data_IF_921954853922
#
_entry.id   IF_921954853922
#
_cell.length_a   1.000
_cell.length_b   1.000
_cell.length_c   1.000
_cell.angle_alpha   90.00
_cell.angle_beta   90.00
_cell.angle_gamma   90.00
#
_symmetry.space_group_name_H-M   'P 1'
#
loop_
_entity.id
_entity.type
_entity.pdbx_description
1 polymer ?
#
# COMPACT_ATOMS: atom_id res chain seq x y z
N UNK A 1 -17.58 -5.60 3.05
CA UNK A 1 -18.30 -4.11 3.39
C UNK A 1 -18.73 -3.65 4.36
N UNK A 2 -19.88 -4.74 5.02
CA UNK A 2 -20.50 -4.17 6.17
C UNK A 2 -20.04 -4.08 7.70
N UNK A 3 -18.57 -4.57 7.52
CA UNK A 3 -17.64 -4.69 8.95
C UNK A 3 -16.86 -3.48 8.61
N UNK A 4 -16.84 -2.73 9.93
CA UNK A 4 -15.78 -1.59 9.80
C UNK A 4 -14.48 -2.34 10.01
N UNK A 5 -13.64 -2.09 9.22
CA UNK A 5 -11.80 -2.14 9.42
C UNK A 5 -11.20 -0.93 9.10
N UNK A 6 -11.59 0.04 10.10
CA UNK A 6 -10.48 1.43 9.78
C UNK A 6 -9.39 1.23 10.26
N UNK A 7 -8.13 1.34 9.64
CA UNK A 7 -6.46 0.98 10.16
C UNK A 7 -6.65 1.18 11.30
N UNK A 8 -6.79 2.69 12.15
CA UNK A 8 -6.85 2.95 13.69
C UNK A 8 -7.32 1.59 14.50
N UNK A 9 -8.45 0.99 13.72
CA UNK A 9 -8.65 -0.40 14.80
C UNK A 9 -8.19 -1.47 14.23
N UNK A 10 -9.12 -2.36 14.91
CA UNK A 10 -8.57 -3.49 15.22
C UNK A 10 -9.40 -4.54 13.93
N UNK A 11 -8.70 -5.16 12.80
CA UNK A 11 -8.88 -5.75 11.62
C UNK A 11 -9.59 -7.64 12.19
N UNK A 12 -9.62 -7.78 13.34
CA UNK A 12 -10.22 -9.15 13.59
C UNK A 12 -11.45 -8.93 13.53
N UNK A 13 -12.47 -8.41 13.19
CA UNK A 13 -13.58 -8.65 12.99
C UNK A 13 -14.29 -9.55 11.15
N UNK A 14 -13.56 -8.67 10.87
CA UNK A 14 -13.42 -8.82 9.09
C UNK A 14 -12.42 -10.50 8.51
N UNK A 15 -11.51 -10.16 9.72
CA UNK A 15 -10.74 -11.31 9.17
C UNK A 15 -11.18 -12.37 9.82
N UNK A 16 -12.15 -12.46 11.14
CA UNK A 16 -12.68 -14.06 11.39
C UNK A 16 -14.14 -13.76 10.21
N UNK A 17 -14.25 -13.07 9.63
CA UNK A 17 -15.06 -13.68 8.27
C UNK A 17 -14.54 -14.20 7.26
N UNK A 18 -13.58 -13.59 6.89
CA UNK A 18 -12.55 -14.44 5.81
C UNK A 18 -11.94 -15.26 6.18
N UNK A 19 -11.84 -15.71 7.23
CA UNK A 19 -11.13 -16.72 7.97
C UNK A 19 -12.32 -18.16 7.53
N UNK A 20 -13.62 -17.66 7.79
CA UNK A 20 -14.89 -18.60 8.42
C UNK A 20 -14.31 -18.76 6.36
N UNK A 21 -14.92 -18.25 5.32
CA UNK A 21 -15.15 -18.42 4.22
C UNK A 21 -13.94 -19.22 3.30
N UNK A 22 -12.40 -19.04 3.93
CA UNK A 22 -11.65 -19.63 3.04
C UNK A 22 -11.37 -20.57 3.69
N UNK A 23 -11.90 -21.36 5.22
CA UNK A 23 -12.29 -22.83 6.03
C UNK A 23 -13.05 -23.49 5.03
N UNK A 24 -14.56 -22.62 4.64
CA UNK A 24 -15.29 -23.80 4.12
C UNK A 24 -14.88 -23.72 2.71
N UNK A 25 -13.60 -22.94 1.96
CA UNK A 25 -13.75 -23.91 0.87
C UNK A 25 -12.66 -24.70 0.81
N UNK A 26 -11.53 -25.23 2.00
CA UNK A 26 -10.58 -26.00 1.98
C UNK A 26 -9.24 -25.30 2.24
N UNK A 27 -9.26 -24.08 2.76
CA UNK A 27 -7.94 -23.70 2.69
C UNK A 27 -7.49 -24.18 4.40
N UNK A 28 -5.84 -24.55 4.11
CA UNK A 28 -5.23 -24.43 5.48
C UNK A 28 -4.96 -23.37 5.41
N UNK A 29 -5.26 -22.47 6.86
CA UNK A 29 -5.07 -21.26 7.22
C UNK A 29 -4.06 -20.77 8.58
N UNK A 30 -2.55 -20.06 8.16
CA UNK A 30 -2.34 -19.93 9.04
C UNK A 30 -2.28 -18.05 9.63
N UNK A 31 -2.40 -17.71 10.50
CA UNK A 31 -2.79 -16.90 10.83
C UNK A 31 -1.43 -15.72 12.05
N UNK A 32 -1.12 -14.89 10.97
CA UNK A 32 -0.28 -14.20 11.85
C UNK A 32 -1.08 -12.99 12.45
N UNK A 33 -0.41 -12.46 13.84
CA UNK A 33 -0.86 -11.40 14.70
C UNK A 33 -0.04 -10.46 14.99
N UNK A 34 -0.23 -9.33 15.14
CA UNK A 34 0.33 -8.50 16.32
C UNK A 34 -0.20 -6.66 16.74
N UNK A 35 0.44 -6.35 17.46
CA UNK A 35 0.38 -5.29 18.27
C UNK A 35 1.08 -3.93 17.32
N UNK A 36 -0.34 -2.79 17.19
CA UNK A 36 0.19 -1.91 16.61
C UNK A 36 1.15 -0.87 17.94
N UNK A 37 1.33 0.08 17.89
CA UNK A 37 2.09 1.24 18.80
C UNK A 37 1.27 1.82 19.84
N UNK A 38 -0.10 1.25 19.71
CA UNK A 38 -1.13 1.71 20.70
C UNK A 38 -1.35 0.82 21.57
N UNK A 39 -1.35 -0.28 20.97
CA UNK A 39 -1.15 -2.20 21.73
C UNK A 39 -2.84 -2.93 20.88
N UNK A 40 -3.39 -2.21 20.14
CA UNK A 40 -4.68 -2.86 19.06
C UNK A 40 -4.04 -3.82 18.65
N UNK A 41 -4.74 -5.29 18.69
CA UNK A 41 -4.44 -6.24 17.80
C UNK A 41 -4.51 -6.68 16.27
N UNK A 42 -3.96 -6.54 15.59
CA UNK A 42 -3.88 -6.78 14.46
C UNK A 42 -3.71 -7.96 13.81
N UNK A 43 -4.30 -8.77 12.43
CA UNK A 43 -4.50 -9.80 11.80
C UNK A 43 -4.05 -10.06 10.56
N UNK A 44 -3.78 -10.07 10.05
CA UNK A 44 -2.88 -11.36 8.59
C UNK A 44 -3.53 -12.52 8.77
N UNK A 45 -4.52 -12.82 7.58
CA UNK A 45 -3.97 -14.54 6.95
C UNK A 45 -3.44 -14.88 5.76
N UNK A 46 -2.96 -15.94 6.14
CA UNK A 46 -2.05 -16.38 4.81
C UNK A 46 -2.84 -18.07 4.45
N UNK A 47 -3.06 -17.98 3.32
CA UNK A 47 -4.14 -19.30 3.33
C UNK A 47 -4.10 -20.14 2.22
N UNK A 48 -3.47 -21.76 2.05
CA UNK A 48 -3.33 -22.35 0.58
C UNK A 48 -4.22 -23.45 0.52
N UNK A 49 -4.25 -23.59 -0.45
CA UNK A 49 -5.26 -25.13 -0.79
C UNK A 49 -4.61 -25.95 -1.90
N UNK A 50 -4.22 -27.18 -2.10
CA UNK A 50 -4.06 -27.89 -3.09
C UNK A 50 -2.00 -27.84 -2.89
N UNK A 51 -1.28 -28.88 -4.04
CA UNK A 51 0.24 -28.96 -3.19
C UNK A 51 0.69 -28.84 -4.59
N UNK A 52 2.13 -28.71 -4.92
CA UNK A 52 2.96 -28.40 -5.48
C UNK A 52 4.06 -27.45 -5.65
N UNK A 53 4.33 -26.83 -6.68
CA UNK A 53 4.95 -25.39 -7.23
C UNK A 53 4.32 -24.91 -8.21
N UNK A 54 4.21 -23.34 -8.53
CA UNK A 54 3.79 -22.61 -9.35
C UNK A 54 1.92 -22.09 -8.73
N UNK A 55 1.26 -22.16 -9.43
CA UNK A 55 -0.26 -21.69 -8.91
C UNK A 55 -0.44 -20.42 -8.82
N UNK A 56 -1.58 -20.00 -8.10
CA UNK A 56 -1.85 -18.61 -8.07
C UNK A 56 -1.85 -18.28 -6.59
N UNK A 57 -1.36 -16.80 -6.49
CA UNK A 57 -1.40 -16.09 -5.19
C UNK A 57 -2.27 -15.13 -5.41
N UNK A 58 -3.16 -14.58 -4.65
CA UNK A 58 -3.75 -13.59 -4.63
C UNK A 58 -3.45 -12.79 -3.25
N UNK A 59 -2.99 -11.13 -3.02
CA UNK A 59 -3.02 -10.79 -1.62
C UNK A 59 -3.89 -9.46 -1.92
N UNK A 60 -4.13 -9.11 -1.01
CA UNK A 60 -5.12 -7.79 -0.79
C UNK A 60 -5.40 -7.56 0.81
N UNK A 61 -5.25 -6.36 1.28
CA UNK A 61 -5.58 -5.60 2.58
C UNK A 61 -6.94 -6.18 2.90
N UNK A 62 -7.18 -5.66 4.16
CA UNK A 62 -8.81 -5.37 4.78
C UNK A 62 -9.10 -4.61 5.42
N UNK A 63 -7.99 -3.73 5.94
CA UNK A 63 -8.08 -2.40 6.07
C UNK A 63 -8.46 -1.23 5.58
N UNK A 64 -8.74 -0.04 6.36
CA UNK A 64 -9.55 0.93 4.87
C UNK A 64 -9.22 2.20 5.90
N UNK A 65 -9.36 3.25 5.03
CA UNK A 65 -8.44 4.92 5.52
C UNK A 65 -9.85 4.95 6.36
N UNK A 66 -9.66 6.34 7.18
CA UNK A 66 -10.87 6.94 8.08
C UNK A 66 -11.76 6.82 6.96
N UNK A 67 -13.09 7.55 7.81
CA UNK A 67 -14.52 7.64 7.02
C UNK A 67 -15.16 9.07 7.95
N UNK A 68 -13.88 10.06 8.70
CA UNK A 68 -14.60 10.85 9.06
C UNK A 68 -15.30 12.07 8.08
N UNK A 69 -14.50 12.30 6.89
CA UNK A 69 -15.42 12.85 5.67
C UNK A 69 -16.04 12.08 4.49
N UNK A 70 -17.09 10.70 5.03
CA UNK A 70 -17.85 10.14 4.16
C UNK A 70 -19.11 11.46 4.05
N UNK A 71 -19.52 11.24 2.59
CA UNK A 71 -20.51 12.35 2.29
C UNK A 71 -21.60 12.02 1.42
N UNK A 72 -21.67 10.36 0.73
CA UNK A 72 -22.26 9.75 0.23
C UNK A 72 -23.77 9.80 1.06
N UNK A 73 -24.86 10.69 0.32
CA UNK A 73 -25.73 10.86 1.55
C UNK A 73 -26.96 9.75 1.59
N UNK A 74 -26.83 9.05 0.93
CA UNK A 74 -27.67 7.61 0.60
C UNK A 74 -27.13 6.61 1.51
N UNK A 75 -26.53 6.56 2.22
CA UNK A 75 -25.63 5.66 3.03
C UNK A 75 -24.59 5.84 3.94
N UNK A 76 -24.17 4.96 4.73
CA UNK A 76 -23.20 5.38 5.91
C UNK A 76 -22.06 4.83 5.18
N UNK A 77 -20.88 5.01 5.27
CA UNK A 77 -19.46 4.51 4.91
C UNK A 77 -19.06 2.87 5.09
N UNK A 78 -20.13 1.88 5.54
CA UNK A 78 -20.02 0.82 6.06
C UNK A 78 -21.70 0.36 5.83
N UNK A 79 -22.61 0.93 5.05
CA UNK A 79 -23.73 0.56 4.62
C UNK A 79 -23.85 0.33 3.15
N UNK A 80 -23.87 -0.76 3.22
CA UNK A 80 -23.92 -1.74 1.60
C UNK A 80 -25.12 -0.85 0.44
N UNK A 81 -24.87 -0.09 -0.51
CA UNK A 81 -25.50 0.73 -0.84
C UNK A 81 -24.96 0.49 -2.76
N UNK A 82 -26.11 -0.45 -3.19
CA UNK A 82 -26.24 -0.57 -5.18
C UNK A 82 -27.22 -0.09 -5.46
N UNK A 83 -26.41 0.59 -6.38
CA UNK A 83 -27.72 1.33 -7.82
C UNK A 83 -27.24 0.16 -8.80
N UNK A 84 -28.17 1.02 -9.85
CA UNK A 84 -28.09 -0.02 -11.49
C UNK A 84 -26.46 -0.55 -11.47
N UNK A 85 -25.39 0.32 -11.81
CA UNK A 85 -24.22 0.24 -12.45
C UNK A 85 -22.73 0.18 -11.48
N UNK A 86 -22.90 0.38 -9.66
CA UNK A 86 -22.26 1.05 -8.75
C UNK A 86 -22.52 0.09 -7.13
N UNK A 87 -21.27 0.03 -6.77
CA UNK A 87 -21.71 -0.38 -4.89
C UNK A 87 -20.88 0.61 -4.12
N UNK A 88 -21.78 1.49 -3.52
CA UNK A 88 -20.69 2.18 -2.61
C UNK A 88 -20.79 1.91 -1.41
N UNK A 89 -19.51 1.74 -0.94
CA UNK A 89 -19.50 1.65 0.64
C UNK A 89 -17.61 1.77 0.47
N UNK A 90 -16.92 2.31 1.54
CA UNK A 90 -15.17 2.10 2.20
C UNK A 90 -15.19 0.88 1.97
N UNK A 91 -13.74 0.66 1.22
CA UNK A 91 -13.33 -0.83 0.77
C UNK A 91 -14.38 -1.22 -0.52
N UNK A 92 -14.79 -0.37 -0.99
CA UNK A 92 -15.81 -0.88 -1.93
C UNK A 92 -14.82 -1.45 -3.50
N UNK A 93 -13.80 -0.26 -3.98
CA UNK A 93 -12.58 -0.38 -4.54
C UNK A 93 -11.57 -0.37 -4.09
N UNK A 94 -11.12 -0.16 -2.60
CA UNK A 94 -9.76 -0.50 -2.02
C UNK A 94 -9.64 -0.63 -0.83
N UNK A 95 -9.84 -2.17 -0.34
CA UNK A 95 -9.91 -3.11 -1.67
C UNK A 95 -10.70 -4.69 -1.10
N UNK A 96 -11.42 -3.97 -0.31
CA UNK A 96 -12.38 -5.19 -0.12
C UNK A 96 -12.88 -5.72 -1.08
N UNK A 97 -13.52 -5.04 -2.33
CA UNK A 97 -14.24 -5.76 -3.72
C UNK A 97 -13.32 -6.17 -4.27
N UNK A 98 -11.94 -6.26 -4.28
CA UNK A 98 -11.17 -6.90 -5.42
C UNK A 98 -11.03 -8.28 -4.42
N UNK A 99 -11.23 -8.28 -3.32
CA UNK A 99 -10.95 -9.29 -2.15
C UNK A 99 -12.18 -10.20 -2.16
N UNK A 100 -13.13 -9.61 -2.48
CA UNK A 100 -14.60 -10.50 -2.54
C UNK A 100 -14.41 -11.28 -3.96
N UNK A 101 -13.87 -10.74 -5.48
CA UNK A 101 -14.22 -10.85 -6.48
C UNK A 101 -13.15 -12.21 -6.20
N UNK A 102 -11.93 -12.48 -5.58
CA UNK A 102 -11.22 -13.46 -5.95
C UNK A 102 -12.00 -14.89 -4.76
N UNK A 103 -12.16 -14.77 -3.70
CA UNK A 103 -13.04 -15.22 -2.90
C UNK A 103 -14.45 -16.14 -3.76
N UNK A 104 -14.65 -15.49 -4.59
CA UNK A 104 -16.16 -15.84 -5.25
C UNK A 104 -15.78 -16.29 -6.49
N UNK A 105 -14.73 -15.85 -6.91
CA UNK A 105 -13.75 -16.99 -7.90
C UNK A 105 -12.85 -18.22 -7.16
N UNK A 106 -12.49 -17.96 -6.19
CA UNK A 106 -12.34 -19.67 -5.67
C UNK A 106 -13.09 -20.51 -5.56
N UNK A 107 -14.26 -19.69 -4.89
CA UNK A 107 -15.59 -20.91 -4.49
C UNK A 107 -16.05 -21.90 -5.88
N UNK A 108 -16.14 -21.27 -6.78
CA UNK A 108 -16.42 -21.99 -7.98
C UNK A 108 -15.27 -23.32 -8.14
N UNK A 109 -14.00 -23.17 -7.57
CA UNK A 109 -13.42 -24.34 -7.71
C UNK A 109 -13.54 -25.21 -6.39
N UNK A 110 -14.05 -24.85 -5.18
CA UNK A 110 -13.57 -25.12 -3.70
C UNK A 110 -13.64 -26.98 -3.82
N UNK A 111 -14.60 -27.69 -4.92
CA UNK A 111 -14.77 -29.15 -4.99
C UNK A 111 -13.49 -29.81 -6.02
N UNK A 112 -12.86 -28.95 -6.59
CA UNK A 112 -12.28 -29.25 -8.21
C UNK A 112 -10.54 -29.60 -7.12
N UNK A 113 -10.12 -30.70 -7.75
CA UNK A 113 -8.87 -31.31 -7.30
C UNK A 113 -7.45 -30.52 -7.85
N UNK A 114 -6.82 -29.29 -7.35
CA UNK A 114 -5.83 -28.71 -7.89
C UNK A 114 -4.53 -28.94 -8.34
N UNK A 115 -3.88 -29.10 -9.66
CA UNK A 115 -2.74 -29.83 -9.84
C UNK A 115 -1.46 -28.74 -9.53
N UNK A 116 -1.94 -27.63 -9.00
CA UNK A 116 -1.24 -26.32 -7.93
C UNK A 116 -1.49 -25.55 -7.55
N UNK A 117 -0.87 -25.16 -6.39
CA UNK A 117 -1.82 -24.26 -4.56
C UNK A 117 -2.55 -23.17 -5.71
N UNK A 118 -3.38 -22.91 -5.03
CA UNK A 118 -4.59 -21.96 -4.96
C UNK A 118 -4.01 -21.11 -3.49
N UNK A 119 -3.42 -19.77 -3.33
CA UNK A 119 -3.18 -18.82 -2.11
C UNK A 119 -3.66 -17.82 -2.30
N UNK A 120 -3.80 -17.37 -1.25
CA UNK A 120 -4.44 -15.92 -0.71
C UNK A 120 -3.98 -15.84 0.53
N UNK A 121 -3.33 -14.39 0.77
CA UNK A 121 -2.93 -13.46 1.42
C UNK A 121 -3.63 -11.61 1.79
N UNK A 122 -4.20 -12.28 3.03
CA UNK A 122 -4.87 -10.71 3.26
C UNK A 122 -4.22 -10.19 4.44
N UNK A 123 -3.73 -8.66 4.18
CA UNK A 123 -2.59 -8.08 5.20
C UNK A 123 -3.95 -7.22 5.85
N UNK A 124 -3.42 -6.77 7.14
CA UNK A 124 -3.37 -5.43 8.11
C UNK A 124 -2.76 -4.35 7.68
N UNK A 125 -3.19 -3.17 8.32
CA UNK A 125 -2.57 -1.72 8.18
C UNK A 125 -1.56 -2.13 6.67
N UNK A 126 -2.20 -2.06 5.73
CA UNK A 126 -1.33 -1.48 4.58
C UNK A 126 -1.70 -0.08 4.42
N UNK A 127 -2.58 0.70 4.66
CA UNK A 127 -2.44 1.79 4.85
C UNK A 127 -2.09 2.65 6.14
N UNK A 128 -1.46 1.81 6.83
CA UNK A 128 -0.12 2.78 7.44
C UNK A 128 1.13 2.31 7.48
N UNK A 129 1.16 2.10 6.14
CA UNK A 129 2.65 1.80 5.26
C UNK A 129 2.81 0.14 5.49
N UNK A 130 2.21 -0.67 5.07
CA UNK A 130 2.39 -1.90 4.69
C UNK A 130 3.41 -2.84 6.28
N UNK A 131 2.89 -2.74 6.87
CA UNK A 131 3.32 -3.01 8.61
C UNK A 131 2.54 -4.83 8.30
N UNK A 132 1.77 -4.81 8.16
CA UNK A 132 1.24 -6.29 7.89
C UNK A 132 2.01 -6.92 6.78
N UNK A 133 1.76 -6.38 5.94
CA UNK A 133 3.09 -7.08 4.64
C UNK A 133 4.15 -7.42 5.37
N UNK A 134 4.79 -6.67 5.74
CA UNK A 134 6.12 -6.86 6.23
C UNK A 134 6.04 -7.46 7.58
N UNK A 135 5.53 -7.64 8.49
CA UNK A 135 5.15 -8.82 9.44
C UNK A 135 5.13 -10.38 8.79
N UNK A 136 4.16 -10.37 7.73
CA UNK A 136 3.98 -11.73 7.30
C UNK A 136 5.24 -11.94 6.37
N UNK A 137 5.91 -10.95 5.89
CA UNK A 137 7.10 -11.58 5.28
C UNK A 137 8.23 -11.99 5.68
N UNK A 138 8.16 -11.37 7.41
CA UNK A 138 9.42 -11.74 8.15
C UNK A 138 8.99 -12.89 8.94
N UNK A 139 7.78 -13.03 9.45
CA UNK A 139 7.45 -14.40 10.25
C UNK A 139 6.24 -15.22 9.98
N UNK A 140 6.20 -15.41 8.79
CA UNK A 140 5.55 -16.22 8.06
C UNK A 140 5.73 -17.46 7.67
N UNK A 141 5.29 -18.86 8.25
CA UNK A 141 5.85 -19.89 8.16
C UNK A 141 5.90 -20.48 6.26
N UNK A 142 4.25 -20.27 5.74
CA UNK A 142 3.27 -20.62 5.25
C UNK A 142 3.83 -19.44 3.47
N UNK A 143 4.27 -18.08 4.00
CA UNK A 143 4.40 -17.49 3.16
C UNK A 143 6.06 -17.58 2.82
N UNK A 144 7.01 -18.55 3.64
CA UNK A 144 8.47 -18.84 2.84
C UNK A 144 8.12 -20.00 2.44
N UNK A 145 6.93 -20.63 2.65
CA UNK A 145 6.74 -21.83 1.29
C UNK A 145 6.63 -21.37 -0.03
N UNK A 146 5.44 -20.16 0.35
CA UNK A 146 5.03 -19.79 -1.15
C UNK A 146 6.50 -18.89 -1.92
N UNK A 147 7.37 -18.28 -1.22
CA UNK A 147 8.45 -18.00 -2.08
C UNK A 147 9.43 -19.36 -2.77
N UNK A 148 9.46 -20.73 -1.90
CA UNK A 148 10.09 -21.31 -2.70
C UNK A 148 8.78 -22.07 -3.61
N UNK A 149 7.97 -21.73 -3.95
CA UNK A 149 6.87 -22.50 -4.79
C UNK A 149 7.04 -21.33 -5.91
N UNK A 150 6.98 -20.44 -5.64
CA UNK A 150 7.22 -18.88 -6.75
C UNK A 150 5.60 -18.64 -7.42
N UNK A 151 4.55 -18.80 -7.41
CA UNK A 151 3.29 -18.45 -7.87
C UNK A 151 3.19 -17.38 -8.64
N UNK A 152 2.08 -17.02 -9.80
CA UNK A 152 1.91 -16.14 -10.19
C UNK A 152 0.93 -15.67 -8.89
N UNK A 153 1.60 -13.96 -8.11
CA UNK A 153 1.32 -13.27 -7.65
C UNK A 153 0.32 -12.18 -8.11
N UNK A 154 -0.67 -12.01 -7.76
CA UNK A 154 -1.88 -10.71 -7.93
C UNK A 154 -1.54 -10.11 -6.84
N UNK A 155 -1.35 -8.86 -6.53
CA UNK A 155 -1.94 -7.89 -5.57
C UNK A 155 -3.37 -6.61 -6.22
N UNK A 156 -4.53 -7.13 -5.21
CA UNK A 156 -5.15 -7.32 -6.21
C UNK A 156 -5.73 -5.72 -5.97
N UNK A 157 -4.88 -4.57 -6.21
CA UNK A 157 -4.87 -3.21 -6.01
C UNK A 157 -6.01 -2.49 -7.75
N UNK A 158 -6.74 -1.66 -7.12
CA UNK A 158 -7.81 -1.27 -8.35
C UNK A 158 -7.06 -0.29 -9.35
N UNK A 159 -6.94 -1.04 -10.41
CA UNK A 159 -5.84 -0.71 -11.54
C UNK A 159 -7.24 -1.17 -13.24
N UNK A 160 -8.47 -1.02 -12.57
CA UNK A 160 -9.46 -1.28 -13.71
C UNK A 160 -9.29 -2.53 -14.62
N UNK A 161 -8.62 -3.32 -14.05
CA UNK A 161 -8.36 -4.85 -14.76
C UNK A 161 -6.48 -4.50 -15.67
N UNK A 162 -6.28 -3.33 -15.40
CA UNK A 162 -4.62 -3.91 -16.32
C UNK A 162 -4.06 -4.02 -15.60
N UNK A 163 -2.78 -4.71 -16.41
CA UNK A 163 -1.42 -5.28 -16.01
C UNK A 163 -0.57 -4.64 -15.69
N UNK A 164 -0.47 -4.06 -14.34
CA UNK A 164 0.87 -2.96 -13.62
C UNK A 164 1.92 -3.95 -13.14
N UNK A 165 3.27 -3.76 -13.64
CA UNK A 165 4.49 -4.29 -13.75
C UNK A 165 5.26 -3.33 -12.77
N UNK A 166 5.07 -2.07 -12.42
CA UNK A 166 6.29 -1.67 -10.98
C UNK A 166 4.87 -0.32 -10.80
N UNK A 167 5.39 0.01 -9.21
CA UNK A 167 5.05 1.20 -8.46
C UNK A 167 6.06 1.78 -8.14
N UNK A 168 6.15 2.86 -7.71
CA UNK A 168 7.37 3.99 -6.81
C UNK A 168 7.25 3.51 -5.31
N UNK A 169 8.00 3.57 -5.09
CA UNK A 169 7.85 3.59 -3.06
C UNK A 169 7.56 4.41 -2.75
N UNK A 170 7.23 4.15 -1.14
CA UNK A 170 7.39 5.37 -0.33
C UNK A 170 8.38 5.79 0.74
N UNK A 171 8.71 7.26 1.05
CA UNK A 171 9.28 7.48 2.25
C UNK A 171 8.97 8.53 3.02
N UNK A 172 8.80 8.24 4.31
CA UNK A 172 8.12 9.87 4.99
C UNK A 172 8.98 10.17 6.22
N UNK A 173 9.87 10.99 6.29
CA UNK A 173 10.55 11.71 7.79
C UNK A 173 9.94 12.38 8.16
N UNK A 174 10.34 13.07 9.58
CA UNK A 174 10.48 14.28 10.02
C UNK A 174 11.31 14.36 11.08
N UNK A 175 11.38 15.97 10.91
CA UNK A 175 12.56 15.98 11.18
C UNK A 175 12.07 17.82 12.45
N UNK A 176 12.50 17.02 13.81
CA UNK A 176 11.92 18.19 14.65
C UNK A 176 13.10 18.92 15.02
N UNK A 177 12.93 20.29 15.34
CA UNK A 177 13.40 21.23 15.86
C UNK A 177 13.08 21.63 17.11
N UNK A 178 13.83 21.85 18.44
CA UNK A 178 13.47 22.45 19.85
C UNK A 178 13.93 23.61 19.93
N UNK A 179 13.33 24.37 20.69
CA UNK A 179 13.21 25.98 20.98
C UNK A 179 13.21 26.02 22.64
N UNK A 180 12.65 27.45 22.89
CA UNK A 180 12.24 27.65 24.15
C UNK A 180 11.27 28.78 23.87
N UNK A 181 9.60 28.57 24.11
CA UNK A 181 8.93 30.13 23.73
C UNK A 181 9.32 31.13 24.88
N UNK A 182 9.03 32.20 24.73
CA UNK A 182 9.08 33.29 25.15
C UNK A 182 8.94 34.37 24.15
N UNK A 183 9.14 36.03 24.52
CA UNK A 183 8.49 37.07 24.34
C UNK A 183 9.84 37.00 22.75
N UNK A 184 8.92 37.68 21.93
CA UNK A 184 9.83 38.15 21.01
C UNK A 184 11.02 38.46 21.01
N UNK A 185 10.48 39.93 21.80
CA UNK A 185 11.04 41.32 21.85
C UNK A 185 12.51 40.95 22.98
N UNK A 186 12.49 39.94 23.70
CA UNK A 186 13.69 39.45 24.47
C UNK A 186 14.77 38.37 23.75
N UNK A 187 15.79 38.41 24.35
CA UNK A 187 16.63 37.17 24.08
C UNK A 187 16.87 35.51 24.67
N UNK A 188 16.05 36.14 25.67
CA UNK A 188 15.55 34.53 26.43
C UNK A 188 15.25 33.13 26.04
N UNK A 189 14.24 33.82 24.64
CA UNK A 189 13.61 32.70 23.98
C UNK A 189 14.78 32.27 23.19
N UNK A 190 14.50 30.92 22.64
CA UNK A 190 15.09 29.85 21.68
C UNK A 190 14.17 29.77 20.55
N UNK A 191 14.46 30.46 19.47
CA UNK A 191 13.23 30.29 18.66
C UNK A 191 13.83 28.90 17.63
N UNK A 192 12.73 27.91 17.49
CA UNK A 192 13.14 26.75 17.09
C UNK A 192 13.16 27.10 15.45
N UNK A 193 12.06 27.65 14.65
CA UNK A 193 12.52 28.14 13.43
C UNK A 193 13.81 28.36 13.09
N UNK A 194 14.46 29.13 13.71
CA UNK A 194 15.97 29.57 13.48
C UNK A 194 17.14 28.37 13.05
N UNK A 195 16.79 27.19 14.03
CA UNK A 195 17.65 26.27 13.90
C UNK A 195 16.90 25.15 12.45
N UNK A 196 15.85 25.15 12.15
CA UNK A 196 15.28 24.45 11.26
C UNK A 196 15.58 25.24 9.54
N UNK A 197 15.34 26.28 9.53
CA UNK A 197 16.09 26.88 8.42
C UNK A 197 17.25 26.37 7.84
N UNK A 198 18.66 26.24 8.08
CA UNK A 198 19.36 25.64 7.21
C UNK A 198 19.12 23.98 6.88
N UNK A 199 18.30 23.22 7.52
CA UNK A 199 18.13 22.11 7.27
C UNK A 199 16.80 22.33 5.67
N UNK A 200 16.18 22.93 6.53
CA UNK A 200 15.09 23.66 5.19
C UNK A 200 15.64 23.52 3.91
N UNK A 201 17.05 24.59 4.17
CA UNK A 201 17.95 24.81 2.51
C UNK A 201 18.22 23.78 2.17
N UNK A 202 18.58 22.65 3.01
CA UNK A 202 19.40 21.25 2.28
C UNK A 202 18.17 20.53 1.55
N UNK A 203 16.84 20.51 2.17
CA UNK A 203 15.75 19.76 1.57
C UNK A 203 15.27 20.09 0.04
N UNK A 204 15.29 21.88 0.46
CA UNK A 204 15.32 22.65 -1.02
C UNK A 204 16.21 22.04 -1.85
N UNK A 205 17.38 22.39 -1.56
CA UNK A 205 18.37 22.17 -2.91
C UNK A 205 18.38 19.92 -3.08
N UNK A 206 17.76 19.45 -2.42
CA UNK A 206 17.29 17.88 -2.81
C UNK A 206 16.41 18.54 -3.60
N UNK A 207 15.32 19.00 -3.19
CA UNK A 207 13.86 19.07 -4.05
C UNK A 207 14.41 19.86 -5.65
N UNK A 208 15.83 20.60 -6.02
CA UNK A 208 15.91 21.42 -7.03
C UNK A 208 16.85 20.34 -7.77
N UNK A 209 17.52 19.52 -6.99
CA UNK A 209 18.24 18.10 -7.37
C UNK A 209 17.17 16.97 -8.04
N UNK A 210 16.47 16.69 -7.52
CA UNK A 210 15.02 16.01 -7.75
C UNK A 210 14.21 16.07 -9.48
N UNK A 211 14.25 17.57 -9.60
CA UNK A 211 13.83 17.90 -10.71
C UNK A 211 15.07 18.03 -12.02
N UNK A 212 15.86 18.13 -11.49
CA UNK A 212 17.08 18.51 -12.91
C UNK A 212 17.58 17.44 -12.76
N UNK A 213 18.61 16.54 -11.83
CA UNK A 213 19.45 15.25 -12.31
C UNK A 213 18.61 14.42 -12.62
N UNK A 214 18.83 13.62 -14.00
CA UNK A 214 18.20 12.52 -14.39
C UNK A 214 18.55 11.29 -13.69
N UNK A 215 19.49 11.57 -12.68
CA UNK A 215 19.79 10.34 -11.41
C UNK A 215 18.48 10.15 -10.86
N UNK A 216 17.62 11.13 -10.88
CA UNK A 216 16.21 10.72 -10.20
C UNK A 216 14.50 10.79 -10.83
N UNK A 217 15.17 10.70 -12.29
CA UNK A 217 13.82 9.95 -13.32
C UNK A 217 13.43 8.68 -13.98
N UNK A 218 12.99 8.17 -14.41
CA UNK A 218 12.54 7.30 -14.64
C UNK A 218 11.31 6.80 -15.91
N UNK A 219 11.41 6.92 -17.16
CA UNK A 219 11.15 6.93 -18.17
C UNK A 219 9.73 5.75 -18.35
N UNK A 220 9.84 4.77 -17.36
CA UNK A 220 8.43 4.33 -17.25
C UNK A 220 7.26 4.43 -16.40
N UNK A 221 7.85 5.38 -15.81
CA UNK A 221 6.59 6.46 -14.95
C UNK A 221 6.23 7.74 -15.71
N UNK A 222 4.79 7.82 -14.88
CA UNK A 222 4.31 9.01 -15.21
C UNK A 222 3.91 9.94 -14.29
N UNK A 223 4.15 10.78 -13.67
CA UNK A 223 5.40 11.97 -13.88
C UNK A 223 6.89 10.91 -13.71
N UNK A 224 7.78 11.09 -14.72
CA UNK A 224 8.74 10.40 -14.77
C UNK A 224 10.00 11.12 -13.86
N UNK A 225 9.46 11.49 -12.60
CA UNK A 225 10.62 12.03 -11.54
C UNK A 225 9.84 12.15 -10.29
N UNK A 226 11.08 11.56 -9.32
CA UNK A 226 10.69 11.36 -7.73
C UNK A 226 10.01 12.18 -7.21
N UNK A 227 9.09 12.31 -6.86
CA UNK A 227 8.65 13.47 -6.33
C UNK A 227 9.37 13.59 -4.35
N UNK A 228 9.23 15.16 -4.45
CA UNK A 228 9.88 15.55 -2.86
C UNK A 228 8.92 16.40 -2.44
N UNK A 229 7.96 16.07 -1.39
CA UNK A 229 6.87 17.06 -0.66
C UNK A 229 7.37 17.85 0.61
N UNK A 230 7.26 18.99 1.00
CA UNK A 230 8.12 19.40 1.79
C UNK A 230 6.66 20.38 2.91
N UNK A 231 6.15 19.55 3.89
CA UNK A 231 5.49 20.13 5.08
C UNK A 231 6.39 20.85 6.03
N UNK A 232 5.58 21.98 6.29
CA UNK A 232 6.48 22.89 7.94
C UNK A 232 5.68 23.20 8.59
N UNK A 233 5.53 22.85 9.52
CA UNK A 233 4.35 23.87 10.79
C UNK A 233 5.38 24.10 12.19
N UNK A 234 4.69 25.41 13.04
CA UNK A 234 5.54 25.74 14.33
C UNK A 234 4.58 25.83 14.96
N UNK A 235 3.54 25.59 14.70
CA UNK A 235 2.15 25.42 15.52
C UNK A 235 2.12 26.42 16.40
N UNK A 236 2.43 27.95 15.45
CA UNK A 236 2.45 29.15 16.37
C UNK A 236 1.42 29.89 15.49
N UNK A 237 0.73 30.88 15.75
CA UNK A 237 0.08 31.97 15.37
C UNK A 237 0.34 33.01 16.26
N UNK A 238 1.11 33.63 17.01
CA UNK A 238 0.85 34.38 17.97
C UNK A 238 2.09 35.16 17.19
N UNK A 239 2.90 35.91 16.71
CA UNK A 239 3.92 37.30 16.16
C UNK A 239 4.76 37.87 17.16
N UNK A 240 4.32 37.74 18.53
CA UNK A 240 4.88 38.26 19.58
C UNK A 240 5.69 36.90 20.12
N UNK A 241 5.42 35.82 19.78
CA UNK A 241 5.77 34.63 20.92
C UNK A 241 7.17 33.73 19.90
N UNK A 242 7.93 33.74 20.23
CA UNK A 242 9.52 32.53 19.63
C UNK A 242 9.01 31.09 19.67
N UNK A 243 8.43 30.46 18.41
CA UNK A 243 7.82 29.01 18.57
C UNK A 243 9.00 28.27 19.48
N UNK A 244 9.02 27.10 20.01
CA UNK A 244 9.62 26.46 20.97
C UNK A 244 9.79 24.94 20.16
N UNK A 245 9.21 24.48 18.92
CA UNK A 245 8.94 23.43 18.43
C UNK A 245 8.66 23.87 16.24
N UNK A 246 9.36 23.49 15.67
CA UNK A 246 9.49 23.23 14.36
C UNK A 246 9.98 22.08 13.86
N UNK A 247 8.48 21.47 12.91
CA UNK A 247 8.55 20.47 12.41
C UNK A 247 8.77 20.61 10.85
N UNK A 248 9.29 19.83 10.23
CA UNK A 248 9.61 19.53 8.79
C UNK A 248 9.06 18.37 8.59
N UNK A 249 8.10 17.85 7.58
CA UNK A 249 8.05 16.87 7.42
C UNK A 249 8.04 16.60 5.55
N UNK A 250 8.89 15.39 5.26
CA UNK A 250 8.99 15.25 4.08
C UNK A 250 8.66 14.17 3.49
N UNK A 251 8.02 13.74 1.96
CA UNK A 251 7.53 12.37 1.71
C UNK A 251 7.98 12.65 0.12
N UNK A 252 8.12 11.35 -0.07
CA UNK A 252 8.88 11.15 -1.33
C UNK A 252 8.59 10.12 -1.74
N UNK A 253 8.24 9.87 -3.35
CA UNK A 253 8.25 8.61 -3.65
C UNK A 253 9.75 7.89 -4.82
N UNK A 254 10.33 7.24 -4.54
CA UNK A 254 11.30 6.83 -5.02
C UNK A 254 11.09 6.06 -6.00
N UNK A 255 11.74 5.69 -7.66
CA UNK A 255 11.65 4.67 -8.91
C UNK A 255 12.59 3.73 -8.55
N UNK A 256 12.49 2.58 -9.41
CA UNK A 256 13.40 1.58 -9.58
C UNK A 256 14.97 2.01 -9.61
N UNK A 257 16.11 1.47 -8.99
CA UNK A 257 17.76 1.72 -9.13
C UNK A 257 17.43 2.56 -8.75
N UNK A 258 17.19 4.02 -8.07
CA UNK A 258 17.30 5.15 -7.66
C UNK A 258 18.31 4.74 -6.41
N UNK A 259 19.63 5.58 -5.96
CA UNK A 259 20.73 5.80 -4.89
C UNK A 259 19.85 6.43 -3.58
N UNK A 260 18.32 5.95 -2.88
CA UNK A 260 17.59 6.32 -2.25
C UNK A 260 18.67 6.84 -1.08
N UNK A 261 19.16 5.88 -0.72
CA UNK A 261 20.63 6.20 0.49
C UNK A 261 21.14 7.57 0.54
N UNK A 262 21.66 7.61 -0.63
CA UNK A 262 22.44 9.05 -0.79
C UNK A 262 21.96 10.21 -0.52
N UNK A 263 20.38 10.17 -0.44
CA UNK A 263 19.69 11.55 -0.05
C UNK A 263 19.38 11.09 1.27
N UNK A 264 19.11 10.12 1.76
CA UNK A 264 18.43 9.63 3.15
C UNK A 264 20.15 10.51 4.28
N UNK A 265 21.81 9.95 3.75
CA UNK A 265 22.62 9.98 4.05
C UNK A 265 22.57 11.87 4.46
N UNK A 266 22.18 12.65 3.43
CA UNK A 266 22.12 14.06 3.25
C UNK A 266 21.11 14.59 3.87
N UNK A 267 19.78 13.67 4.18
CA UNK A 267 19.03 14.58 5.25
C UNK A 267 19.30 14.10 6.75
N UNK A 268 20.02 13.02 6.90
CA UNK A 268 20.74 12.70 8.47
C UNK A 268 21.83 13.39 8.85
N UNK A 269 22.63 13.71 7.92
CA UNK A 269 23.97 14.32 8.29
C UNK A 269 23.30 16.21 8.31
N UNK A 270 22.40 16.40 7.72
CA UNK A 270 21.65 17.98 8.00
C UNK A 270 20.88 18.17 9.13
N UNK A 271 20.24 17.03 9.09
CA UNK A 271 19.25 16.72 10.83
C UNK A 271 20.50 16.97 12.08
N UNK A 272 21.41 16.12 12.09
CA UNK A 272 22.50 16.20 12.86
C UNK A 272 23.45 17.14 13.24
N UNK A 273 23.69 17.97 12.26
CA UNK A 273 24.27 19.05 12.23
C UNK A 273 24.14 20.40 13.12
N UNK A 274 22.50 20.23 12.61
CA UNK A 274 21.77 21.48 12.97
C UNK A 274 20.79 21.03 14.16
N UNK A 275 21.26 19.76 15.26
CA UNK A 275 20.86 19.42 16.34
C UNK A 275 18.99 19.02 16.31
N UNK A 276 18.79 18.56 15.46
CA UNK A 276 17.40 18.23 15.13
C UNK A 276 17.33 16.98 15.56
N UNK A 277 15.79 16.49 15.83
CA UNK A 277 15.89 14.89 16.39
C UNK A 277 14.67 14.53 14.77
N UNK A 278 15.39 13.10 13.75
CA UNK A 278 14.99 12.78 12.81
C UNK A 278 14.66 11.53 12.62
N UNK A 279 13.55 11.45 12.57
CA UNK A 279 11.87 10.14 12.84
C UNK A 279 11.81 9.92 11.70
N UNK A 280 12.00 8.47 10.99
CA UNK A 280 11.19 7.97 9.40
C UNK A 280 9.87 7.14 10.10
N UNK A 281 9.26 8.08 9.49
CA UNK A 281 7.58 7.34 10.16
C UNK A 281 7.34 6.05 8.65
N UNK A 282 7.91 6.31 7.68
CA UNK A 282 7.80 5.22 6.46
C UNK A 282 9.01 5.06 5.71
N UNK A 283 9.29 3.78 5.24
CA UNK A 283 10.12 3.20 3.81
C UNK A 283 10.13 1.73 3.47
N UNK A 284 9.24 2.61 2.05
CA UNK A 284 8.67 1.38 1.70
C UNK A 284 9.64 0.98 -0.23
N UNK A 285 10.24 0.07 -0.47
CA UNK A 285 11.00 0.34 -1.32
C UNK A 285 10.27 0.18 -2.95
N UNK A 286 10.89 0.64 -4.18
CA UNK A 286 9.62 0.70 -5.13
C UNK A 286 9.36 -1.08 -5.40
N UNK A 287 8.17 -1.27 -6.25
CA UNK A 287 8.34 -2.69 -7.06
C UNK A 287 8.54 -2.79 -8.63
N UNK A 288 9.17 -3.55 -8.59
CA UNK A 288 9.55 -3.43 -10.51
C UNK A 288 9.93 -4.97 -10.89
N UNK A 289 9.11 -5.20 -11.42
CA UNK A 289 9.19 -6.43 -12.82
C UNK A 289 9.58 -5.98 -14.41
N UNK A 290 10.14 -6.17 -14.86
CA UNK A 290 10.82 -6.27 -16.62
C UNK A 290 9.30 -6.32 -17.38
N UNK A 291 8.68 -5.08 -17.97
CA UNK A 291 7.52 -4.99 -18.58
C UNK A 291 7.81 -7.11 -19.81
N UNK A 292 8.67 -7.19 -19.71
CA UNK A 292 9.02 -8.30 -20.99
C UNK A 292 8.59 -9.67 -20.46
N UNK A 293 9.02 -9.63 -18.93
CA UNK A 293 8.60 -10.84 -18.09
C UNK A 293 8.17 -12.07 -18.53
N UNK A 294 7.72 -13.20 -18.57
CA UNK A 294 6.90 -13.98 -18.84
C UNK A 294 5.74 -14.09 -18.68
N UNK A 295 5.70 -13.68 -17.13
CA UNK A 295 4.32 -13.41 -16.70
C UNK A 295 3.49 -12.36 -16.79
N UNK A 296 4.03 -11.47 -17.03
CA UNK A 296 3.78 -10.18 -17.63
C UNK A 296 3.25 -10.36 -19.04
N UNK A 297 3.60 -10.99 -19.84
CA UNK A 297 3.42 -10.99 -20.99
C UNK A 297 2.61 -11.95 -20.89
N UNK A 298 2.29 -13.11 -20.24
CA UNK A 298 1.21 -14.05 -20.19
C UNK A 298 -0.28 -13.61 -19.23
N UNK A 299 0.19 -12.42 -18.21
CA UNK A 299 -1.20 -11.77 -18.16
C UNK A 299 -1.54 -10.56 -19.21
N UNK A 300 -0.89 -10.47 -20.09
CA UNK A 300 -1.79 -9.18 -20.93
C UNK A 300 -2.01 -10.23 -21.76
N UNK A 301 -1.76 -11.32 -22.32
CA UNK A 301 -2.50 -12.58 -23.23
C UNK A 301 -4.10 -12.25 -22.10
N UNK A 302 -4.03 -12.77 -20.88
CA UNK A 302 -5.51 -12.94 -20.32
C UNK A 302 -6.35 -11.94 -20.10
N UNK A 303 -5.87 -10.66 -20.23
CA UNK A 303 -6.81 -9.61 -20.02
C UNK A 303 -6.80 -8.98 -21.54
N UNK A 304 -6.09 -9.28 -22.66
CA UNK A 304 -6.46 -8.68 -23.76
C UNK A 304 -5.70 -7.15 -24.09
N UNK A 305 -4.45 -7.09 -23.08
CA UNK A 305 -3.72 -5.75 -22.89
C UNK A 305 -2.70 -5.79 -24.19
N UNK A 306 -2.40 -4.99 -24.51
CA UNK A 306 -1.08 -4.92 -25.61
C UNK A 306 0.44 -4.44 -24.77
N UNK A 307 0.04 -3.85 -23.68
CA UNK A 307 1.21 -3.10 -22.96
C UNK A 307 0.80 -3.06 -21.15
N UNK A 308 1.72 -3.52 -20.43
CA UNK A 308 1.19 -3.67 -19.04
C UNK A 308 2.16 -1.73 -18.20
N UNK A 309 1.46 -1.30 -17.49
CA UNK A 309 1.62 -0.41 -16.74
C UNK A 309 2.45 0.02 -15.56
N UNK A 310 2.63 1.50 -15.72
CA UNK A 310 3.55 1.40 -14.15
C UNK A 310 2.40 2.55 -13.34
N UNK A 311 2.51 2.52 -11.86
CA UNK A 311 1.84 3.32 -11.18
C UNK A 311 2.04 4.20 -10.13
N UNK A 312 1.74 5.13 -9.74
CA UNK A 312 2.90 6.22 -8.47
C UNK A 312 2.41 6.36 -6.82
N UNK A 313 1.60 5.50 -6.96
CA UNK A 313 0.85 4.83 -5.76
C UNK A 313 2.15 3.54 -5.48
N UNK A 314 2.09 2.95 -3.78
CA UNK A 314 2.63 2.04 -3.46
C UNK A 314 1.49 1.09 -3.09
N UNK A 315 2.15 -0.19 -3.00
CA UNK A 315 1.02 -1.12 -2.19
C UNK A 315 2.19 -2.45 -1.41
N UNK A 316 1.16 -3.61 -1.02
CA UNK A 316 1.72 -4.32 -0.17
C UNK A 316 3.21 -5.43 -1.10
N UNK A 317 3.10 -5.19 -2.24
CA UNK A 317 3.88 -5.38 -3.23
C UNK A 317 5.58 -4.85 -2.78
N UNK A 318 5.77 -4.09 -2.38
CA UNK A 318 6.75 -3.63 -1.72
C UNK A 318 7.20 -4.44 -0.36
N UNK A 319 6.79 -5.40 0.08
CA UNK A 319 6.88 -6.38 1.42
C UNK A 319 7.42 -7.25 1.00
N UNK A 320 7.08 -7.80 -0.36
CA UNK A 320 6.86 -9.24 -1.04
C UNK A 320 7.94 -9.60 -2.00
N UNK A 321 9.37 -8.62 -2.05
CA UNK A 321 9.80 -8.71 -2.99
C UNK A 321 10.97 -10.36 -3.41
N UNK A 322 10.77 -11.19 -2.57
CA UNK A 322 11.08 -12.20 -2.62
C UNK A 322 9.85 -13.21 -3.51
N UNK A 323 9.00 -12.66 -3.99
CA UNK A 323 8.17 -13.41 -4.79
C UNK A 323 8.28 -12.86 -6.05
N UNK A 324 8.79 -13.45 -7.08
CA UNK A 324 9.86 -12.73 -8.23
C UNK A 324 8.70 -12.75 -9.59
N UNK A 325 7.73 -13.65 -9.25
CA UNK A 325 6.40 -13.78 -10.73
C UNK A 325 5.04 -12.51 -9.86
N UNK A 326 5.44 -11.47 -9.46
CA UNK A 326 3.98 -10.50 -9.25
C UNK A 326 3.62 -9.62 -9.83
N UNK A 327 2.65 -9.25 -10.07
CA UNK A 327 1.56 -8.23 -10.65
C UNK A 327 0.76 -7.15 -9.79
N UNK A 328 0.37 -6.20 -9.87
CA UNK A 328 -0.75 -5.85 -9.57
C UNK A 328 -2.01 -5.27 -10.70
N UNK A 329 -3.10 -5.94 -10.42
CA UNK A 329 -4.34 -5.97 -11.01
C UNK A 329 -5.55 -6.16 -10.14
N UNK A 330 -6.40 -5.59 -10.41
CA UNK A 330 -7.60 -5.50 -9.75
C UNK A 330 -8.64 -4.83 -9.99
N UNK A 331 -10.15 -5.30 -9.92
CA UNK A 331 -11.01 -4.20 -10.37
C UNK A 331 -10.91 -3.08 -9.41
N UNK A 332 -12.03 -2.04 -9.92
CA UNK A 332 -12.24 -0.89 -9.29
C UNK A 332 -11.24 0.50 -10.34
N UNK A 333 -11.08 1.46 -9.95
CA UNK A 333 -10.42 2.36 -10.21
C UNK A 333 -9.54 3.21 -9.32
N UNK A 334 -8.21 3.73 -9.24
CA UNK A 334 -7.88 4.30 -7.96
C UNK A 334 -7.98 5.49 -7.76
N UNK A 335 -8.78 6.15 -8.72
CA UNK A 335 -9.42 7.40 -8.45
C UNK A 335 -10.42 7.64 -7.25
N UNK A 336 -10.70 6.34 -7.10
CA UNK A 336 -11.96 5.94 -6.20
C UNK A 336 -11.47 5.94 -4.78
N UNK A 337 -10.29 5.22 -4.81
CA UNK A 337 -9.56 5.11 -3.54
C UNK A 337 -9.52 6.44 -3.00
N UNK A 338 -9.83 6.56 -1.47
CA UNK A 338 -9.93 7.52 -0.41
C UNK A 338 -10.83 8.63 -0.43
N UNK A 339 -11.38 8.45 -1.84
CA UNK A 339 -12.65 9.40 -1.55
C UNK A 339 -13.94 9.29 -0.38
N UNK A 340 -14.53 10.91 -0.66
CA UNK A 340 -15.93 10.82 0.82
C UNK A 340 -16.50 9.83 0.34
N UNK A 341 -16.86 9.64 -1.13
CA UNK A 341 -18.28 8.78 -1.96
C UNK A 341 -17.78 7.54 -2.19
N UNK A 342 -16.68 6.70 -1.85
CA UNK A 342 -16.04 5.80 -2.36
C UNK A 342 -17.12 4.87 -3.06
N UNK A 343 -16.67 4.15 -4.13
CA UNK A 343 -17.49 3.00 -5.21
C UNK A 343 -16.72 2.72 -6.35
N UNK A 344 -17.53 1.01 -6.32
CA UNK A 344 -16.76 0.22 -7.22
C UNK A 344 -17.97 -0.46 -8.18
N UNK A 345 -18.16 0.09 -9.96
CA UNK A 345 -18.19 -0.39 -10.53
C UNK A 345 -18.77 -2.03 -10.84
N UNK A 346 -20.15 -2.24 -10.81
CA UNK A 346 -20.51 -3.56 -10.78
C UNK A 346 -20.32 -4.52 -11.50
N UNK A 347 -19.55 -3.60 -13.08
CA UNK A 347 -19.21 -4.36 -14.27
C UNK A 347 -17.59 -5.02 -14.33
N UNK A 348 -16.93 -4.08 -13.39
CA UNK A 348 -15.80 -4.07 -12.55
C UNK A 348 -15.64 -5.22 -11.79
N UNK A 349 -16.36 -5.48 -10.74
CA UNK A 349 -16.19 -7.28 -9.88
C UNK A 349 -17.01 -8.21 -10.97
N UNK A 350 -17.83 -8.16 -11.84
CA UNK A 350 -18.43 -9.36 -12.48
C UNK A 350 -16.84 -9.59 -13.86
N UNK A 351 -15.99 -8.59 -13.75
CA UNK A 351 -14.65 -8.97 -14.80
C UNK A 351 -13.77 -9.29 -13.97
N UNK A 352 -13.63 -8.60 -13.13
CA UNK A 352 -12.89 -9.41 -11.92
C UNK A 352 -12.73 -10.64 -11.58
N UNK A 353 -13.69 -11.00 -10.82
CA UNK A 353 -14.20 -12.56 -10.76
C UNK A 353 -14.36 -13.48 -11.99
N UNK A 354 -14.49 -13.04 -12.86
CA UNK A 354 -13.93 -13.77 -14.31
C UNK A 354 -12.74 -13.72 -14.78
N UNK A 355 -11.82 -13.09 -14.64
CA UNK A 355 -10.47 -12.97 -14.87
C UNK A 355 -9.66 -13.85 -13.63
N UNK A 356 -10.38 -13.97 -12.54
CA UNK A 356 -9.79 -14.90 -11.04
C UNK A 356 -10.34 -16.16 -11.36
N UNK A 357 -11.22 -16.42 -12.00
CA UNK A 357 -11.59 -17.70 -12.36
C UNK A 357 -10.77 -18.84 -12.98
N UNK A 358 -10.71 -17.38 -14.42
CA UNK A 358 -9.78 -17.99 -15.46
C UNK A 358 -8.38 -18.42 -15.14
N UNK A 359 -7.92 -17.65 -14.47
CA UNK A 359 -6.57 -17.74 -13.86
C UNK A 359 -6.32 -18.98 -13.51
N UNK A 360 -7.29 -19.26 -12.12
CA UNK A 360 -7.01 -20.13 -10.95
C UNK A 360 -7.46 -21.26 -11.80
N UNK A 361 -8.17 -21.53 -13.11
CA UNK A 361 -8.61 -22.71 -13.67
C UNK A 361 -7.63 -23.05 -14.71
N UNK A 362 -6.70 -22.00 -14.99
CA UNK A 362 -5.83 -22.30 -16.00
C UNK A 362 -4.15 -22.35 -15.77
N UNK A 363 -3.99 -22.02 -14.03
CA UNK A 363 -2.87 -22.18 -13.06
C UNK A 363 -2.54 -23.34 -12.11
N UNK A 364 -4.29 -23.69 -11.78
CA UNK A 364 -4.41 -24.72 -10.88
C UNK A 364 -5.40 -25.90 -10.91
N UNK A 365 -5.48 -26.03 -11.76
CA UNK A 365 -6.84 -26.99 -12.34
C UNK A 365 -6.00 -28.12 -13.85
N UNK A 366 -5.34 -27.08 -14.29
CA UNK A 366 -4.58 -27.58 -15.60
C UNK A 366 -3.69 -28.77 -15.83
#
# INVERSE_FOLDING_TARGET
MRIPSVSANSNRPVSNVIRQILQNQGFLIEEQTYRDGKGIEKVSLIATRGTGSGGVLYCAHSDVVPVDSWSYSEAGPFEFHQTADRIYSRGSCDMKGSLACFLAAAEKFAEHNLQAPLSVIVTADEELGFVGAEHVSKNSALFRQLVDQQPLTIIGEPTLLNVVHAHKGIYVFQATSKGRAGHSSTLEAINANVKMIPFLNTMYEIYQETLTDPTWSHDAFDPPLISWNIGINDFTYASNIAPERSVCTVSFRPMPDQPIEKLMDRVRAAAEMNGLILEIDHAAPPFFVPADAPHIQQMLSYTGQEKAKTVSYASDAAMFGELKRMIICGPGDIVQAHTDDEWIAIDQLEKGTNLYSKLIKELCCS
#
